data_IF_623901465062
#
_entry.id   IF_623901465062
#
_cell.length_a   1.000
_cell.length_b   1.000
_cell.length_c   1.000
_cell.angle_alpha   90.00
_cell.angle_beta   90.00
_cell.angle_gamma   90.00
#
_symmetry.space_group_name_H-M   'P 1'
#
loop_
_entity.id
_entity.type
_entity.pdbx_description
1 polymer ?
#
# COMPACT_ATOMS: atom_id res chain seq x y z
N UNK A 1 21.97 -0.07 2.29
CA UNK A 1 20.96 -1.12 2.56
C UNK A 1 19.83 -0.73 3.03
N UNK A 2 20.15 -0.65 4.13
CA UNK A 2 18.97 0.54 5.38
C UNK A 2 19.26 1.32 4.76
N UNK A 3 19.90 2.64 4.61
CA UNK A 3 19.74 3.95 4.31
C UNK A 3 19.22 4.25 3.13
N UNK A 4 19.39 3.28 2.05
CA UNK A 4 18.54 3.22 1.08
C UNK A 4 16.81 3.25 1.43
N UNK A 5 16.55 1.96 2.12
CA UNK A 5 15.21 1.67 2.58
C UNK A 5 14.53 2.94 3.00
N UNK A 6 15.57 3.77 4.07
CA UNK A 6 14.60 5.14 4.54
C UNK A 6 14.64 6.20 4.03
N UNK A 7 15.85 6.16 2.77
CA UNK A 7 15.60 7.00 1.44
C UNK A 7 14.05 7.21 0.97
N UNK A 8 13.60 5.76 0.53
CA UNK A 8 13.19 5.74 -0.12
C UNK A 8 11.49 6.03 0.82
N UNK A 9 11.18 5.79 1.87
CA UNK A 9 10.75 5.83 3.11
C UNK A 9 10.28 7.01 3.21
N UNK A 10 11.03 7.79 3.58
CA UNK A 10 11.05 9.46 3.60
C UNK A 10 10.82 10.16 2.18
N UNK A 11 11.26 9.61 0.87
CA UNK A 11 10.36 10.14 0.01
C UNK A 11 8.93 9.80 -0.26
N UNK A 12 8.43 9.10 -0.24
CA UNK A 12 7.13 8.56 -0.31
C UNK A 12 6.39 8.70 0.91
N UNK A 13 6.66 8.91 2.64
CA UNK A 13 5.96 9.48 3.20
C UNK A 13 5.60 10.85 2.98
N UNK A 14 6.69 11.70 1.92
CA UNK A 14 6.52 13.08 2.38
C UNK A 14 5.58 13.32 0.95
N UNK A 15 5.87 12.89 0.14
CA UNK A 15 4.83 12.39 -0.76
C UNK A 15 3.51 12.93 -0.05
N UNK A 16 3.34 11.93 0.64
CA UNK A 16 2.08 11.40 0.90
C UNK A 16 1.45 12.27 1.87
N UNK A 17 2.67 13.05 2.70
CA UNK A 17 1.97 14.05 3.82
C UNK A 17 1.44 15.40 3.20
N UNK A 18 1.97 15.69 1.69
CA UNK A 18 1.65 16.94 1.03
C UNK A 18 0.20 16.42 0.57
N UNK A 19 -0.12 15.10 -0.19
CA UNK A 19 -1.86 14.72 -0.82
C UNK A 19 -2.77 14.87 0.48
N UNK A 20 -1.75 14.61 1.35
CA UNK A 20 -2.92 14.36 3.13
C UNK A 20 -2.95 14.96 3.58
N UNK A 21 -1.96 15.82 4.17
CA UNK A 21 -1.71 16.59 5.53
C UNK A 21 -2.29 17.55 5.28
N UNK A 22 -2.62 18.51 6.57
CA UNK A 22 -2.94 20.02 6.62
C UNK A 22 -4.32 20.46 5.96
N UNK A 23 -4.22 22.09 5.72
CA UNK A 23 -5.54 22.83 5.54
C UNK A 23 -5.22 23.15 3.91
N UNK A 24 -4.74 22.68 2.95
CA UNK A 24 -4.17 23.25 1.67
C UNK A 24 -5.51 22.97 0.80
N UNK A 25 -5.64 23.95 -0.16
CA UNK A 25 -6.80 23.50 -0.88
C UNK A 25 -6.15 22.33 -2.22
N UNK A 26 -6.68 21.71 -2.93
CA UNK A 26 -6.33 20.77 -3.80
C UNK A 26 -5.34 21.23 -4.53
N UNK A 27 -6.22 22.33 -5.42
CA UNK A 27 -4.66 22.49 -6.41
C UNK A 27 -3.68 23.09 -5.72
N UNK A 28 -3.69 23.56 -4.49
CA UNK A 28 -2.14 23.95 -4.15
C UNK A 28 -1.38 22.60 -3.87
N UNK A 29 -1.77 21.63 -3.04
CA UNK A 29 -1.43 20.41 -2.66
C UNK A 29 -0.62 19.96 -4.27
N UNK A 30 -1.57 19.53 -5.40
CA UNK A 30 -1.17 19.05 -6.47
C UNK A 30 0.07 20.14 -6.90
N UNK A 31 -0.23 21.55 -6.81
CA UNK A 31 1.31 22.74 -7.40
C UNK A 31 2.78 22.10 -6.26
N UNK A 32 3.05 21.61 -5.01
CA UNK A 32 3.12 21.27 -4.76
C UNK A 32 3.89 20.03 -5.06
N UNK A 33 3.20 18.83 -4.97
CA UNK A 33 3.40 17.71 -5.20
C UNK A 33 4.27 17.99 -6.89
N UNK A 34 3.41 18.76 -7.71
CA UNK A 34 4.72 18.82 -8.97
C UNK A 34 5.84 19.73 -8.84
N UNK A 35 6.64 20.22 -7.64
CA UNK A 35 7.45 20.57 -7.25
C UNK A 35 8.49 19.66 -6.88
N UNK A 36 7.62 19.38 -6.11
CA UNK A 36 8.24 17.78 -5.32
C UNK A 36 8.44 16.26 -6.64
N UNK A 37 7.73 16.59 -7.53
CA UNK A 37 8.02 15.32 -8.81
C UNK A 37 9.59 16.07 -9.65
N UNK A 38 9.39 17.62 -9.66
CA UNK A 38 10.73 18.32 -10.32
C UNK A 38 11.71 18.18 -9.75
N UNK A 39 11.78 17.91 -8.06
CA UNK A 39 13.30 17.95 -7.57
C UNK A 39 13.27 16.21 -7.28
N UNK A 40 12.41 15.55 -7.98
CA UNK A 40 13.16 14.39 -8.02
C UNK A 40 13.12 13.72 -9.69
N UNK A 41 13.15 14.38 -10.41
CA UNK A 41 13.61 14.48 -12.16
C UNK A 41 15.40 15.13 -12.15
N UNK A 42 15.27 16.25 -10.66
CA UNK A 42 16.57 16.61 -10.95
C UNK A 42 17.79 16.20 -10.10
N UNK A 43 17.35 15.63 -8.84
CA UNK A 43 17.67 14.09 -8.44
C UNK A 43 18.48 13.37 -9.73
N UNK A 44 17.29 12.38 -10.04
CA UNK A 44 17.72 11.07 -10.78
C UNK A 44 18.60 11.68 -12.32
N UNK A 45 19.10 12.86 -12.48
CA UNK A 45 19.42 13.61 -13.65
C UNK A 45 20.95 13.71 -13.08
N UNK A 46 21.28 13.75 -11.56
CA UNK A 46 22.50 14.02 -10.90
C UNK A 46 22.89 15.65 -11.31
N UNK A 47 21.60 16.65 -11.38
CA UNK A 47 21.78 17.69 -11.28
C UNK A 47 21.53 18.42 -10.01
N UNK A 48 22.72 18.04 -8.77
CA UNK A 48 22.30 18.64 -7.13
C UNK A 48 21.97 20.29 -7.46
N UNK A 49 20.73 20.69 -6.38
CA UNK A 49 20.49 21.73 -5.79
C UNK A 49 21.46 21.85 -5.11
N UNK A 50 21.80 23.28 -5.79
CA UNK A 50 22.78 23.96 -4.43
C UNK A 50 22.41 24.73 -3.46
N UNK A 51 21.44 24.61 -2.80
CA UNK A 51 20.41 25.47 -2.23
C UNK A 51 20.66 24.33 -1.15
N UNK A 52 20.97 24.37 -0.04
CA UNK A 52 20.87 23.54 1.16
C UNK A 52 19.49 23.69 1.66
N UNK A 53 18.98 25.19 1.73
CA UNK A 53 17.66 25.28 2.06
C UNK A 53 16.42 24.96 1.70
N UNK A 54 16.44 24.81 0.29
CA UNK A 54 15.59 24.61 -0.39
C UNK A 54 14.71 23.28 -0.21
N UNK A 55 13.53 23.05 -0.05
CA UNK A 55 12.24 22.63 0.69
C UNK A 55 12.80 21.05 -0.25
N UNK A 56 12.68 20.23 1.26
CA UNK A 56 13.00 18.55 1.14
C UNK A 56 14.67 17.79 0.74
N UNK A 57 15.52 19.39 0.48
CA UNK A 57 16.98 19.16 0.28
C UNK A 57 17.29 17.89 0.96
N UNK A 58 16.80 17.70 2.23
CA UNK A 58 17.49 16.57 3.17
C UNK A 58 17.25 15.19 1.86
N UNK A 59 15.71 14.89 2.37
CA UNK A 59 15.36 14.05 1.38
C UNK A 59 15.78 13.65 0.33
N UNK A 60 15.79 14.50 -0.95
CA UNK A 60 16.69 14.22 -2.30
C UNK A 60 18.27 13.86 -1.93
N UNK A 61 18.58 14.73 -1.30
CA UNK A 61 19.99 13.84 -0.54
C UNK A 61 20.50 13.05 -0.44
N UNK A 62 19.38 12.06 0.33
CA UNK A 62 19.58 10.76 0.77
C UNK A 62 18.69 9.81 -0.49
N UNK A 63 17.99 10.47 -1.12
CA UNK A 63 17.40 9.64 -2.24
C UNK A 63 18.68 9.83 -3.33
N UNK A 64 19.26 10.81 -3.74
CA UNK A 64 20.61 11.00 -4.64
C UNK A 64 21.75 10.10 -4.42
N UNK A 65 22.05 10.08 -3.44
CA UNK A 65 23.30 8.75 -2.52
C UNK A 65 22.27 7.58 -2.78
N UNK A 66 20.92 7.23 -2.11
CA UNK A 66 20.65 6.05 -2.64
C UNK A 66 20.33 5.30 -4.42
N UNK A 67 20.09 6.31 -4.79
CA UNK A 67 19.95 6.02 -6.08
C UNK A 67 21.10 6.09 -7.01
N UNK A 68 22.39 6.77 -6.64
CA UNK A 68 23.95 6.61 -7.17
C UNK A 68 24.30 5.38 -6.91
N UNK A 69 24.28 4.75 -5.58
CA UNK A 69 24.62 3.46 -4.71
C UNK A 69 23.94 2.76 -5.76
N UNK A 70 22.71 1.92 -5.78
CA UNK A 70 21.90 1.26 -6.01
C UNK A 70 21.30 1.06 -7.30
N UNK A 71 21.42 1.73 -8.34
CA UNK A 71 20.88 2.05 -9.51
C UNK A 71 19.15 1.84 -9.21
N UNK A 72 18.85 2.98 -8.24
CA UNK A 72 17.39 2.71 -8.24
C UNK A 72 16.31 3.08 -9.57
N UNK A 73 15.42 2.21 -10.31
CA UNK A 73 14.92 2.59 -11.36
C UNK A 73 13.87 3.95 -10.67
N UNK A 74 14.02 5.06 -11.71
CA UNK A 74 13.23 5.77 -11.39
C UNK A 74 11.43 5.78 -11.79
N UNK A 75 11.04 4.54 -12.68
CA UNK A 75 9.55 4.53 -12.73
C UNK A 75 8.95 4.05 -11.61
N UNK A 76 9.34 3.24 -10.23
CA UNK A 76 8.40 3.27 -9.47
C UNK A 76 8.25 4.50 -8.97
N UNK A 77 9.32 5.22 -8.71
CA UNK A 77 9.07 6.70 -7.76
C UNK A 77 7.96 7.05 -8.53
N UNK A 78 8.38 7.50 -9.64
CA UNK A 78 7.22 8.29 -10.68
C UNK A 78 6.20 7.70 -10.30
N UNK A 79 5.53 6.45 -10.16
CA UNK A 79 4.22 5.79 -10.21
C UNK A 79 3.63 6.02 -8.64
N UNK A 80 4.47 6.55 -7.66
CA UNK A 80 4.27 6.38 -6.39
C UNK A 80 3.49 7.98 -6.39
N UNK A 81 4.29 9.59 -7.28
CA UNK A 81 4.29 10.84 -7.49
C UNK A 81 2.29 10.41 -8.11
N UNK A 82 2.46 9.74 -8.99
CA UNK A 82 0.79 9.50 -10.20
C UNK A 82 -0.22 9.26 -8.73
N UNK A 83 0.06 7.68 -7.74
CA UNK A 83 -0.75 8.02 -6.95
C UNK A 83 -0.90 8.88 -5.51
N UNK A 84 -0.24 9.82 -5.30
CA UNK A 84 -0.84 10.88 -4.71
C UNK A 84 -0.80 11.86 -5.34
N UNK A 85 -1.13 12.49 -6.71
CA UNK A 85 -1.89 13.13 -7.06
C UNK A 85 -2.97 12.79 -8.00
N UNK A 86 -3.13 11.01 -7.54
CA UNK A 86 -4.61 10.97 -7.47
C UNK A 86 -5.26 11.04 -6.25
N UNK A 87 -4.82 10.69 -5.25
CA UNK A 87 -5.55 10.75 -4.03
C UNK A 87 -5.93 12.17 -3.57
N UNK A 88 -5.28 13.74 -4.29
CA UNK A 88 -5.34 14.70 -4.06
C UNK A 88 -6.79 15.11 -4.60
N UNK A 89 -7.20 14.45 -6.08
CA UNK A 89 -7.90 14.44 -6.58
C UNK A 89 -8.95 13.22 -6.30
N UNK A 90 -9.40 12.73 -5.41
CA UNK A 90 -9.75 11.75 -4.86
C UNK A 90 -11.00 11.37 -5.65
N UNK A 91 -10.51 9.86 -6.79
CA UNK A 91 -11.71 9.81 -7.36
C UNK A 91 -12.12 8.67 -7.51
N UNK A 92 -13.76 8.39 -7.50
CA UNK A 92 -14.76 7.06 -7.05
C UNK A 92 -13.84 6.07 -7.86
N UNK A 93 -13.97 4.63 -7.72
CA UNK A 93 -13.03 3.50 -8.41
C UNK A 93 -14.88 2.84 -8.43
N UNK A 94 -15.19 2.70 -9.80
CA UNK A 94 -15.77 1.95 -10.18
C UNK A 94 -15.91 0.50 -10.47
N UNK A 95 -14.64 -0.23 -10.57
CA UNK A 95 -14.89 -1.39 -10.71
C UNK A 95 -13.35 -1.91 -10.13
N UNK A 96 -13.12 -3.12 -9.89
CA UNK A 96 -12.25 -3.77 -8.98
C UNK A 96 -10.43 -3.71 -9.24
N UNK A 97 -10.73 -3.78 -10.75
CA UNK A 97 -9.89 -3.32 -12.04
C UNK A 97 -9.13 -2.03 -11.90
N UNK A 98 -9.87 -0.99 -11.52
CA UNK A 98 -9.66 0.06 -11.59
C UNK A 98 -9.02 0.45 -10.24
N UNK A 99 -9.19 0.05 -9.20
CA UNK A 99 -8.65 0.16 -7.60
C UNK A 99 -7.34 -0.60 -7.92
N UNK A 100 -7.02 -1.58 -8.63
CA UNK A 100 -5.87 -2.42 -9.00
C UNK A 100 -4.68 -1.73 -9.59
N UNK A 101 -5.44 -0.84 -10.57
CA UNK A 101 -4.90 0.08 -11.44
C UNK A 101 -3.98 0.91 -10.06
N UNK A 102 -4.95 1.70 -9.74
CA UNK A 102 -4.01 2.62 -8.05
C UNK A 102 -2.80 1.95 -7.59
N UNK A 103 -3.56 -0.09 -6.97
CA UNK A 103 -2.70 -0.50 -5.71
C UNK A 103 -1.21 -0.18 -7.11
N UNK A 104 -1.00 -0.56 -8.88
CA UNK A 104 -0.34 -1.31 -9.17
C UNK A 104 0.66 0.81 -9.25
N UNK A 105 0.33 1.66 -8.72
CA UNK A 105 0.79 2.94 -8.67
C UNK A 105 1.12 2.89 -7.10
N UNK A 106 0.32 3.05 -6.49
CA UNK A 106 0.56 3.51 -4.82
C UNK A 106 1.28 2.20 -4.15
N UNK A 107 0.98 0.93 -4.40
CA UNK A 107 1.86 -0.06 -3.34
C UNK A 107 2.98 -0.58 -3.99
N UNK A 108 2.16 -1.14 -5.45
CA UNK A 108 3.68 -2.06 -5.91
C UNK A 108 5.33 -1.30 -6.31
N UNK A 109 4.77 -0.32 -6.31
CA UNK A 109 6.18 0.84 -6.24
C UNK A 109 7.13 0.10 -4.96
N UNK A 110 6.75 0.28 -3.99
CA UNK A 110 7.67 -0.37 -3.08
C UNK A 110 7.81 -1.61 -2.62
N UNK A 111 7.56 -2.59 -3.49
CA UNK A 111 8.02 -3.49 -3.42
C UNK A 111 8.64 -3.70 -4.51
N UNK A 112 8.52 -3.40 -5.44
CA UNK A 112 9.44 -3.70 -6.64
C UNK A 112 10.75 -2.92 -6.17
N UNK A 113 10.50 -1.72 -5.59
CA UNK A 113 12.28 -1.07 -4.97
C UNK A 113 12.57 -1.69 -3.96
N UNK A 114 11.98 -2.78 -2.83
CA UNK A 114 12.80 -3.85 -2.00
C UNK A 114 13.49 -4.94 -2.58
N UNK A 115 12.57 -5.59 -4.00
CA UNK A 115 13.55 -6.57 -4.43
C UNK A 115 14.52 -6.15 -5.05
N UNK A 116 14.05 -5.13 -5.84
CA UNK A 116 15.76 -4.27 -6.34
C UNK A 116 16.49 -4.22 -5.78
N UNK A 117 16.33 -3.64 -4.16
CA UNK A 117 17.54 -3.80 -3.24
C UNK A 117 18.01 -4.56 -2.97
N UNK A 118 17.20 -5.72 -2.94
CA UNK A 118 18.29 -7.03 -2.72
C UNK A 118 18.25 -7.94 -3.77
N UNK A 119 18.52 -7.57 -5.14
CA UNK A 119 18.95 -7.68 -6.02
C UNK A 119 18.52 -9.47 -6.33
N UNK A 120 17.03 -9.09 -6.28
CA UNK A 120 15.58 -10.02 -6.58
C UNK A 120 15.01 -9.30 -7.92
N UNK A 121 15.62 -10.47 -8.86
CA UNK A 121 15.22 -9.91 -10.43
C UNK A 121 14.47 -11.23 -10.87
N UNK A 122 12.82 -11.03 -11.80
CA UNK A 122 12.78 -11.82 -12.15
C UNK A 122 11.31 -11.96 -12.24
N UNK A 123 10.47 -12.00 -13.50
CA UNK A 123 8.92 -11.67 -13.35
C UNK A 123 8.30 -12.34 -12.94
N UNK A 124 7.93 -13.40 -12.69
CA UNK A 124 7.44 -14.05 -11.35
C UNK A 124 7.45 -13.16 -10.10
N UNK A 125 8.62 -13.16 -9.79
CA UNK A 125 8.84 -12.80 -8.13
C UNK A 125 8.08 -11.60 -8.45
N UNK A 126 8.83 -10.58 -9.08
CA UNK A 126 7.83 -9.15 -9.33
C UNK A 126 6.62 -9.36 -9.51
N UNK A 127 5.89 -10.45 -10.02
CA UNK A 127 4.48 -10.44 -10.29
C UNK A 127 3.83 -11.35 -8.91
N UNK A 128 4.74 -11.65 -8.28
CA UNK A 128 4.42 -12.04 -6.83
C UNK A 128 4.42 -10.88 -5.85
N UNK A 129 5.22 -10.14 -6.03
CA UNK A 129 5.46 -8.86 -5.23
C UNK A 129 4.32 -7.96 -5.25
N UNK A 130 3.95 -7.34 -6.54
CA UNK A 130 3.10 -6.84 -6.82
C UNK A 130 1.25 -7.50 -6.03
N UNK A 131 1.14 -8.73 -6.26
CA UNK A 131 0.09 -9.32 -5.51
C UNK A 131 0.10 -9.02 -3.68
N UNK A 132 1.22 -9.32 -3.44
CA UNK A 132 1.49 -8.95 -2.01
C UNK A 132 1.31 -7.39 -1.43
N UNK A 133 1.49 -6.62 -2.19
CA UNK A 133 1.72 -4.99 -2.05
C UNK A 133 -0.25 -4.95 -2.13
N UNK A 134 -0.45 -5.16 -3.57
CA UNK A 134 -1.73 -4.67 -3.66
C UNK A 134 -2.71 -5.23 -2.38
N UNK A 135 -2.80 -6.65 -2.21
CA UNK A 135 -3.27 -7.31 -1.12
C UNK A 135 -3.19 -6.32 -0.18
N UNK A 136 -2.07 -5.83 0.78
CA UNK A 136 -1.78 -5.39 1.54
C UNK A 136 -2.83 -4.15 1.35
N UNK A 137 -2.90 -3.31 0.11
CA UNK A 137 -3.41 -2.20 0.20
C UNK A 137 -4.95 -2.38 0.31
N UNK A 138 -5.34 -3.45 -0.65
CA UNK A 138 -6.87 -4.07 -0.31
C UNK A 138 -7.03 -3.99 1.33
N UNK A 139 -6.33 -4.68 2.36
CA UNK A 139 -6.53 -5.21 2.97
C UNK A 139 -6.74 -4.05 4.28
N UNK A 140 -5.39 -2.92 3.50
CA UNK A 140 -5.67 -1.25 4.41
C UNK A 140 -6.53 -0.46 4.43
N UNK A 141 -7.43 -0.66 3.14
CA UNK A 141 -9.08 -0.11 3.04
C UNK A 141 -10.03 -1.28 3.66
N UNK A 142 -10.04 -2.01 3.95
CA UNK A 142 -11.17 -2.83 4.32
C UNK A 142 -10.91 -2.77 6.08
N UNK A 143 -9.75 -2.06 6.30
CA UNK A 143 -9.09 -2.18 7.76
C UNK A 143 -9.74 -0.55 7.91
N UNK A 144 -9.80 0.14 7.46
CA UNK A 144 -9.60 2.03 7.69
C UNK A 144 -11.23 2.04 7.09
N UNK A 145 -12.25 1.70 6.94
CA UNK A 145 -13.65 2.45 6.41
C UNK A 145 -13.64 3.29 7.55
N UNK A 146 -13.81 2.66 8.69
CA UNK A 146 -14.67 3.91 9.86
C UNK A 146 -13.36 5.38 9.81
N UNK A 147 -12.35 5.15 9.33
CA UNK A 147 -11.31 6.74 9.44
C UNK A 147 -11.40 7.12 7.87
N UNK A 148 -11.91 6.69 7.06
CA UNK A 148 -11.23 6.75 5.38
C UNK A 148 -12.65 7.59 4.92
N UNK A 149 -13.97 6.67 5.39
CA UNK A 149 -15.22 7.39 5.03
C UNK A 149 -15.81 8.75 5.19
N UNK A 150 -15.53 8.84 6.64
CA UNK A 150 -15.53 10.16 7.41
C UNK A 150 -14.79 11.36 6.87
N UNK A 151 -13.47 10.99 5.92
CA UNK A 151 -12.80 12.13 5.32
C UNK A 151 -13.39 12.12 3.64
N UNK A 152 -14.36 11.16 3.28
CA UNK A 152 -15.15 11.44 2.06
C UNK A 152 -13.93 10.44 1.07
N UNK A 153 -13.19 9.43 2.21
CA UNK A 153 -12.61 8.77 1.25
C UNK A 153 -13.17 7.39 0.41
N UNK A 154 -13.41 6.84 -0.40
CA UNK A 154 -14.16 5.97 -0.70
C UNK A 154 -13.42 5.37 -2.15
N UNK A 155 -12.93 3.87 -1.38
CA UNK A 155 -12.13 2.78 -1.98
C UNK A 155 -13.05 1.76 -3.03
N UNK A 156 -14.28 1.08 -2.34
CA UNK A 156 -15.09 0.55 -2.44
C UNK A 156 -15.48 0.62 -4.04
N UNK A 157 -15.17 -0.64 -4.69
CA UNK A 157 -15.73 -0.36 -6.00
C UNK A 157 -17.14 -0.12 -5.82
N UNK A 158 -17.69 0.56 -7.25
CA UNK A 158 -19.01 0.71 -7.10
C UNK A 158 -20.43 -0.30 -7.88
N UNK A 159 -19.23 -1.16 -8.44
CA UNK A 159 -20.23 -2.62 -8.70
C UNK A 159 -20.21 -3.33 -8.00
N UNK A 160 -19.04 -3.71 -6.76
CA UNK A 160 -19.75 -4.27 -5.51
C UNK A 160 -20.45 -3.85 -4.87
N UNK A 161 -20.51 -2.37 -4.16
CA UNK A 161 -21.45 -1.74 -3.95
C UNK A 161 -22.41 -1.78 -4.15
N UNK A 162 -22.88 -1.67 -5.53
CA UNK A 162 -24.11 -2.16 -6.03
C UNK A 162 -25.02 -3.52 -5.84
N UNK A 163 -23.57 -4.65 -6.31
CA UNK A 163 -24.10 -5.70 -6.28
C UNK A 163 -24.70 -6.44 -4.85
N UNK A 164 -24.30 -5.45 -3.80
CA UNK A 164 -25.03 -5.80 -2.23
C UNK A 164 -26.42 -4.66 -2.15
N UNK A 165 -26.97 -4.14 -3.09
CA UNK A 165 -27.86 -2.98 -2.88
C UNK A 165 -27.45 -1.98 -2.31
N UNK A 166 -26.64 -1.32 -2.32
CA UNK A 166 -25.51 0.20 -1.63
C UNK A 166 -25.35 0.57 -2.66
N UNK A 167 -25.83 1.87 -2.25
CA UNK A 167 -26.03 2.76 -3.60
C UNK A 167 -25.08 4.04 -2.65
N UNK A 168 -23.86 4.24 -3.49
CA UNK A 168 -23.24 5.21 -2.43
C UNK A 168 -23.10 6.77 -3.30
N UNK A 169 -23.91 7.69 -3.35
CA UNK A 169 -22.79 9.22 -3.29
C UNK A 169 -21.97 9.09 -1.55
N UNK A 170 -20.98 9.56 -1.33
CA UNK A 170 -19.82 10.40 -0.17
C UNK A 170 -21.44 11.25 0.39
N UNK A 171 -21.64 11.26 1.67
CA UNK A 171 -22.53 12.14 2.31
C UNK A 171 -24.02 11.74 2.57
N UNK A 172 -24.36 10.02 2.10
CA UNK A 172 -25.82 9.99 2.52
C UNK A 172 -25.44 9.07 3.60
N UNK A 173 -25.85 9.50 4.90
CA UNK A 173 -25.00 8.93 6.68
C UNK A 173 -23.98 8.07 6.16
N UNK A 174 -23.89 7.60 7.53
CA UNK A 174 -22.73 6.95 7.97
C UNK A 174 -23.38 5.30 7.83
N UNK A 175 -22.42 4.28 7.33
CA UNK A 175 -22.99 3.10 7.19
C UNK A 175 -23.50 2.75 8.70
N UNK A 176 -24.47 1.97 8.36
CA UNK A 176 -25.20 1.94 10.14
C UNK A 176 -24.64 0.43 10.19
N UNK A 177 -23.86 -0.79 10.04
CA UNK A 177 -23.69 -1.66 10.05
C UNK A 177 -24.60 -2.46 9.64
N UNK A 178 -25.36 -2.41 8.62
CA UNK A 178 -26.06 -3.48 8.01
C UNK A 178 -26.24 -4.45 7.57
N UNK A 179 -27.22 -6.13 7.73
CA UNK A 179 -26.18 -6.97 6.73
C UNK A 179 -25.64 -6.62 5.68
N UNK A 180 -26.03 -6.07 4.73
CA UNK A 180 -25.76 -5.67 3.24
C UNK A 180 -24.42 -5.19 3.67
N UNK A 181 -24.06 -4.14 4.14
CA UNK A 181 -22.61 -3.97 4.34
C UNK A 181 -21.83 -4.54 4.84
N UNK A 182 -22.38 -5.62 5.77
CA UNK A 182 -20.75 -6.86 6.42
C UNK A 182 -21.16 -7.72 5.41
N UNK A 183 -22.10 -8.09 4.36
CA UNK A 183 -21.67 -8.98 3.63
C UNK A 183 -20.80 -8.37 2.32
N UNK A 184 -21.18 -6.97 2.04
CA UNK A 184 -19.55 -6.48 0.97
C UNK A 184 -18.42 -6.66 1.81
N UNK A 185 -18.60 -6.29 3.12
CA UNK A 185 -17.04 -6.20 3.50
C UNK A 185 -16.19 -7.68 3.31
N UNK A 186 -17.27 -8.93 3.74
CA UNK A 186 -17.13 -10.34 3.71
C UNK A 186 -16.37 -10.34 2.47
N UNK A 187 -17.41 -10.02 1.23
CA UNK A 187 -16.59 -10.23 -0.14
C UNK A 187 -15.25 -9.58 -0.06
N UNK A 188 -15.19 -8.60 0.08
CA UNK A 188 -13.89 -7.42 -0.03
C UNK A 188 -12.88 -8.34 0.52
N UNK A 189 -12.91 -8.84 1.57
CA UNK A 189 -11.55 -9.12 2.51
C UNK A 189 -11.14 -10.61 1.82
N UNK A 190 -12.34 -11.55 1.72
CA UNK A 190 -12.23 -12.41 0.64
C UNK A 190 -11.40 -12.55 -0.59
N UNK A 191 -11.96 -11.73 -1.24
CA UNK A 191 -10.79 -10.94 -2.91
C UNK A 191 -9.60 -10.25 -2.37
N UNK A 192 -9.68 -9.17 -0.94
CA UNK A 192 -8.30 -9.39 -0.32
C UNK A 192 -7.46 -10.44 -0.26
N UNK A 193 -7.52 -11.69 0.66
CA UNK A 193 -7.29 -12.70 0.70
C UNK A 193 -6.84 -13.51 -0.46
N UNK A 194 -7.22 -13.48 -1.24
CA UNK A 194 -7.42 -14.76 -2.45
C UNK A 194 -5.90 -13.77 -3.24
N UNK A 195 -5.91 -12.22 -3.47
CA UNK A 195 -4.77 -11.85 -4.10
C UNK A 195 -3.42 -11.88 -3.29
N UNK A 196 -3.64 -11.89 -1.77
CA UNK A 196 -2.98 -12.14 -0.89
C UNK A 196 -2.16 -13.52 -1.01
N UNK A 197 -3.18 -14.74 -1.30
CA UNK A 197 -2.45 -15.86 -1.69
C UNK A 197 -1.86 -16.03 -2.64
N UNK A 198 -1.93 -15.43 -4.18
CA UNK A 198 -1.33 -15.55 -5.02
C UNK A 198 -0.43 -15.04 -5.21
N UNK A 199 0.27 -14.14 -4.65
CA UNK A 199 1.34 -13.87 -3.73
C UNK A 199 2.29 -14.62 -2.85
N UNK A 200 1.59 -15.45 -2.17
CA UNK A 200 2.53 -15.81 -0.80
C UNK A 200 3.72 -16.68 -0.92
N UNK A 201 3.76 -17.10 -1.85
CA UNK A 201 5.16 -18.02 -1.95
C UNK A 201 6.20 -16.92 -2.34
N UNK A 202 5.99 -15.68 -2.81
CA UNK A 202 7.27 -14.68 -2.52
C UNK A 202 8.34 -14.85 -1.33
N UNK A 203 8.16 -15.02 -0.42
CA UNK A 203 8.98 -15.07 1.08
C UNK A 203 9.76 -16.24 0.98
N UNK A 204 8.88 -17.30 0.36
CA UNK A 204 9.60 -18.68 0.23
C UNK A 204 10.69 -18.80 -0.84
N UNK A 205 10.58 -18.35 -2.21
CA UNK A 205 11.41 -18.17 -3.09
C UNK A 205 12.72 -17.76 -3.01
N UNK A 206 12.25 -15.98 -2.21
CA UNK A 206 13.60 -15.25 -1.75
C UNK A 206 14.16 -15.86 -1.19
N UNK A 207 13.53 -16.68 0.30
CA UNK A 207 14.51 -17.47 1.31
C UNK A 207 15.23 -16.32 2.20
N UNK A 208 15.87 -16.65 3.18
CA UNK A 208 17.22 -15.83 4.06
C UNK A 208 16.25 -14.71 4.88
N UNK A 209 16.72 -13.93 5.09
CA UNK A 209 16.43 -12.71 6.38
C UNK A 209 15.07 -11.88 5.55
N UNK A 210 15.42 -11.62 4.37
CA UNK A 210 14.26 -10.94 3.80
C UNK A 210 12.57 -11.51 3.46
N UNK A 211 13.04 -12.87 2.79
CA UNK A 211 12.27 -14.23 3.05
C UNK A 211 11.18 -14.33 4.50
N UNK A 212 12.05 -13.89 5.24
CA UNK A 212 11.50 -13.87 6.95
C UNK A 212 10.29 -12.69 7.23
N UNK A 213 11.42 -11.90 6.64
CA UNK A 213 10.73 -10.51 6.88
C UNK A 213 9.14 -10.37 6.18
N UNK A 214 9.46 -10.65 5.09
CA UNK A 214 7.78 -10.97 3.90
C UNK A 214 7.22 -11.89 4.49
N UNK A 215 7.30 -13.17 5.06
CA UNK A 215 6.43 -13.79 5.87
C UNK A 215 5.39 -13.65 6.83
N UNK A 216 6.47 -12.79 7.84
CA UNK A 216 5.90 -11.67 9.13
C UNK A 216 4.24 -10.98 8.40
N UNK A 217 5.04 -10.06 7.01
CA UNK A 217 4.08 -9.12 6.52
C UNK A 217 2.97 -9.75 6.07
N UNK A 218 3.01 -11.16 5.49
CA UNK A 218 1.68 -11.67 4.66
C UNK A 218 1.36 -11.71 6.02
N UNK A 219 1.85 -12.62 6.74
CA UNK A 219 1.10 -12.96 8.31
C UNK A 219 0.12 -11.88 8.51
N UNK A 220 0.54 -10.93 8.94
CA UNK A 220 0.44 -9.72 9.37
C UNK A 220 -1.26 -9.46 8.75
N UNK A 221 -1.13 -9.10 7.41
CA UNK A 221 -2.01 -8.86 6.43
C UNK A 221 -3.25 -9.30 7.06
N UNK A 222 -3.07 -11.45 6.57
CA UNK A 222 -4.01 -12.22 7.04
C UNK A 222 -4.48 -12.26 8.37
N UNK A 223 -3.93 -11.85 9.60
CA UNK A 223 -4.17 -11.40 10.57
C UNK A 223 -5.01 -10.45 11.11
N UNK A 224 -5.14 -9.38 10.03
CA UNK A 224 -6.21 -8.38 9.91
C UNK A 224 -7.12 -8.74 9.44
N UNK A 225 -7.28 -9.79 8.65
CA UNK A 225 -8.27 -9.94 7.68
C UNK A 225 -8.90 -10.79 9.36
N UNK A 226 -8.31 -11.86 9.57
CA UNK A 226 -8.82 -12.28 10.48
C UNK A 226 -9.19 -11.51 11.54
N UNK A 227 -9.19 -10.63 12.22
CA UNK A 227 -9.64 -9.78 12.94
C UNK A 227 -10.44 -8.53 12.34
N UNK A 228 -10.89 -8.54 11.59
CA UNK A 228 -12.17 -7.88 10.69
C UNK A 228 -13.45 -8.93 10.46
N UNK A 229 -12.96 -10.67 10.22
CA UNK A 229 -14.24 -11.49 10.79
C UNK A 229 -14.68 -11.34 12.02
N UNK A 230 -13.89 -11.38 12.71
CA UNK A 230 -14.33 -11.98 14.24
C UNK A 230 -15.18 -10.53 14.81
N UNK A 231 -14.59 -9.21 14.43
CA UNK A 231 -15.52 -8.20 14.35
C UNK A 231 -17.22 -8.20 13.66
N UNK A 232 -17.22 -9.31 12.89
CA UNK A 232 -18.73 -9.54 12.17
C UNK A 232 -18.36 -8.37 11.21
N UNK A 233 -17.19 -8.19 10.22
CA UNK A 233 -17.07 -7.18 9.39
C UNK A 233 -17.84 -5.31 9.94
N UNK A 234 -17.51 -5.34 10.91
CA UNK A 234 -17.90 -4.03 11.00
C UNK A 234 -16.96 -2.73 11.43
N UNK A 235 -16.15 -3.11 10.43
CA UNK A 235 -14.72 -1.79 10.07
C UNK A 235 -15.29 -0.53 9.46
N UNK A 236 -16.75 -0.01 9.14
CA UNK A 236 -17.29 0.88 9.32
C UNK A 236 -17.50 2.11 10.72
N UNK A 237 -17.17 1.21 11.99
CA UNK A 237 -17.51 1.52 13.46
C UNK A 237 -16.21 1.96 14.02
N UNK A 238 -15.33 0.83 13.86
CA UNK A 238 -14.29 0.83 14.47
C UNK A 238 -12.64 0.28 13.12
N UNK A 239 -11.73 0.19 13.76
CA UNK A 239 -10.31 -0.11 13.21
C UNK A 239 -9.82 -1.22 14.10
N UNK A 240 -9.94 -2.74 13.29
CA UNK A 240 -9.04 -3.79 14.34
C UNK A 240 -7.81 -3.17 13.71
N UNK A 241 -6.59 -3.78 14.85
CA UNK A 241 -5.04 -3.44 14.90
C UNK A 241 -4.76 -4.54 15.62
N UNK A 242 -3.16 -4.64 14.84
CA UNK A 242 -2.59 -5.43 15.94
C UNK A 242 -1.71 -5.31 17.28
N UNK A 243 -1.62 -6.64 17.91
CA UNK A 243 -1.51 -6.03 19.30
C UNK A 243 -0.36 -7.15 19.66
N UNK A 244 0.75 -6.72 20.27
CA UNK A 244 1.64 -7.35 21.22
C UNK A 244 1.34 -8.59 21.67
N UNK A 245 -0.11 -9.04 21.66
CA UNK A 245 -0.72 -10.71 21.63
C UNK A 245 -0.69 -11.52 20.38
N UNK A 246 -0.54 -10.30 19.13
CA UNK A 246 -0.63 -11.57 18.29
C UNK A 246 0.74 -11.63 17.56
N UNK A 247 1.76 -10.88 18.08
CA UNK A 247 3.16 -11.48 18.14
C UNK A 247 4.16 -13.35 18.08
N UNK A 248 3.74 -14.01 19.14
CA UNK A 248 3.43 -15.26 19.13
C UNK A 248 3.01 -16.05 17.59
N UNK A 249 1.75 -16.02 17.66
CA UNK A 249 0.94 -16.37 16.45
C UNK A 249 1.36 -15.98 15.28
N UNK A 250 2.05 -15.08 14.78
CA UNK A 250 2.38 -14.15 13.20
C UNK A 250 4.13 -15.28 13.88
N UNK A 251 4.94 -15.19 14.54
CA UNK A 251 6.21 -15.96 14.52
C UNK A 251 5.93 -16.99 13.92
N UNK A 252 5.34 -17.90 14.79
CA UNK A 252 4.79 -19.25 14.27
C UNK A 252 4.69 -19.45 13.53
N UNK A 253 3.27 -18.59 12.35
CA UNK A 253 2.79 -18.76 11.37
C UNK A 253 3.87 -18.55 10.50
N UNK A 254 4.91 -17.32 10.37
CA UNK A 254 5.85 -17.25 9.41
C UNK A 254 6.61 -18.57 9.46
N UNK A 255 7.13 -19.12 10.45
CA UNK A 255 8.35 -20.42 10.60
C UNK A 255 7.65 -21.32 10.19
N UNK A 256 6.74 -21.63 10.07
CA UNK A 256 6.04 -22.55 9.61
C UNK A 256 5.07 -22.37 8.42
N UNK A 257 5.28 -21.76 7.49
CA UNK A 257 4.66 -21.31 6.51
C UNK A 257 4.88 -22.19 5.27
N UNK A 258 6.34 -22.35 5.36
CA UNK A 258 6.44 -23.72 4.28
C UNK A 258 5.87 -24.62 3.98
N UNK A 259 5.27 -25.31 5.60
CA UNK A 259 3.98 -26.55 5.36
C UNK A 259 2.73 -26.33 4.62
N UNK A 260 3.07 -25.07 4.90
CA UNK A 260 1.06 -24.48 4.47
C UNK A 260 1.34 -24.23 2.99
N UNK A 261 2.10 -23.74 2.43
CA UNK A 261 2.36 -23.51 0.74
C UNK A 261 3.34 -24.50 0.39
N UNK A 262 3.77 -25.51 0.66
CA UNK A 262 4.66 -25.77 -0.29
C UNK A 262 3.79 -27.44 -1.10
N UNK A 263 4.93 -27.54 -2.17
CA UNK A 263 3.81 -28.80 -3.04
C UNK A 263 3.48 -29.68 -1.88
N UNK A 264 2.42 -30.41 -1.73
CA UNK A 264 2.09 -31.54 -1.31
C UNK A 264 2.73 -32.40 -1.87
N UNK A 265 3.60 -33.40 -0.47
CA UNK A 265 5.02 -34.49 -1.15
C UNK A 265 3.80 -35.37 -1.79
#
# INVERSE_FOLDING_TARGET
>A
MREAVVAIYHFARTADDIADEGDQAPDQRLCELKAYRLALEDTLQGRQRRDPDAPWSDIFRMLAIAHAKHHLPSAPLHDLLDAFEQDVRNPAYTSRDELLDYCRRSANPIGRLLLHLHGVNGEALITMSDKVCSALQLINFWQDLSIDLPRGRVYIPKQDAAAHGIHWPPGAGRPSGTQCERALVAELCDWASATMHEGAMLPLEIGGRLGLELRLVVQGGLRILERIRRMDYQTFHSRPVLSAADVPTLLWRALSMRRAFGPAR
#
